data_IF_432662137994
#
_entry.id   IF_432662137994
#
_cell.length_a   1.000
_cell.length_b   1.000
_cell.length_c   1.000
_cell.angle_alpha   90.00
_cell.angle_beta   90.00
_cell.angle_gamma   90.00
#
_symmetry.space_group_name_H-M   'P 1'
#
loop_
_entity.id
_entity.type
_entity.pdbx_description
1 polymer ?
#
# COMPACT_ATOMS: atom_id res chain seq x y z
N UNK A 1 -20.47 28.04 -7.29
CA UNK A 1 -18.93 27.79 -7.08
C UNK A 1 -17.94 27.58 -8.07
N UNK A 2 -18.60 28.33 -9.34
CA UNK A 2 -17.85 28.90 -10.50
C UNK A 2 -16.68 29.85 -10.34
N UNK A 3 -16.81 30.67 -9.13
CA UNK A 3 -15.69 31.70 -9.29
C UNK A 3 -14.54 30.75 -8.58
N UNK A 4 -14.43 29.88 -7.80
CA UNK A 4 -13.15 29.25 -6.54
C UNK A 4 -13.50 27.67 -7.28
N UNK A 5 -13.18 26.83 -7.96
CA UNK A 5 -13.44 25.77 -8.05
C UNK A 5 -13.29 25.08 -6.90
N UNK A 6 -11.84 25.58 -6.03
CA UNK A 6 -11.63 24.18 -4.78
C UNK A 6 -12.73 24.23 -4.05
N UNK A 7 -13.51 25.38 -4.13
CA UNK A 7 -14.86 25.20 -3.20
C UNK A 7 -15.62 23.74 -3.17
N UNK A 8 -15.54 23.33 -4.31
CA UNK A 8 -16.39 21.79 -4.47
C UNK A 8 -15.34 20.63 -3.66
N UNK A 9 -14.36 21.01 -3.25
CA UNK A 9 -13.56 20.29 -2.55
C UNK A 9 -13.80 20.57 -1.01
N UNK A 10 -13.53 21.70 -0.93
CA UNK A 10 -14.06 22.05 0.51
C UNK A 10 -15.04 21.88 1.21
N UNK A 11 -16.22 22.04 0.24
CA UNK A 11 -17.79 21.51 0.79
C UNK A 11 -17.63 19.97 1.36
N UNK A 12 -16.74 19.39 -0.04
CA UNK A 12 -16.96 18.11 0.88
C UNK A 12 -16.62 17.35 1.56
N UNK A 13 -15.10 18.37 2.20
CA UNK A 13 -14.71 18.21 2.99
C UNK A 13 -15.15 18.53 4.28
N UNK A 14 -16.21 19.92 4.01
CA UNK A 14 -17.09 19.87 5.29
C UNK A 14 -17.94 19.18 5.69
N UNK A 15 -18.44 18.18 4.54
CA UNK A 15 -19.37 17.25 5.17
C UNK A 15 -18.61 16.59 5.88
N UNK A 16 -17.68 15.99 5.86
CA UNK A 16 -16.83 14.92 6.84
C UNK A 16 -16.65 15.50 7.79
N UNK A 17 -16.13 16.62 7.96
CA UNK A 17 -15.86 17.11 8.97
C UNK A 17 -16.99 17.74 10.06
N UNK A 18 -17.95 18.43 9.50
CA UNK A 18 -19.21 18.55 10.48
C UNK A 18 -19.70 17.54 10.38
N UNK A 19 -19.89 16.20 9.65
CA UNK A 19 -20.70 15.37 9.82
C UNK A 19 -22.55 15.75 9.60
N UNK A 20 -22.77 16.51 8.52
CA UNK A 20 -23.97 17.06 7.99
C UNK A 20 -24.11 16.34 6.77
N UNK A 21 -25.21 16.76 6.21
CA UNK A 21 -25.75 16.57 4.84
C UNK A 21 -25.26 18.02 3.95
N UNK A 22 -25.04 17.73 2.98
CA UNK A 22 -25.46 19.14 1.87
C UNK A 22 -26.31 19.56 1.70
N UNK A 23 -26.79 20.63 1.72
CA UNK A 23 -28.13 21.06 1.30
C UNK A 23 -28.29 20.64 -0.26
N UNK A 24 -29.20 19.84 -0.67
CA UNK A 24 -29.47 19.61 -2.14
C UNK A 24 -29.39 20.28 -3.38
N UNK A 25 -29.34 22.14 -3.60
CA UNK A 25 -29.16 22.75 -4.12
C UNK A 25 -27.90 22.92 -4.66
N UNK A 26 -26.92 23.22 -2.69
CA UNK A 26 -25.48 22.79 -2.93
C UNK A 26 -24.81 21.73 -3.45
N UNK A 27 -25.34 20.69 -3.52
CA UNK A 27 -25.07 19.68 -4.35
C UNK A 27 -25.31 19.17 -5.36
N UNK A 28 -26.20 20.01 -5.79
CA UNK A 28 -26.46 20.26 -7.30
C UNK A 28 -25.18 20.82 -7.98
N UNK A 29 -24.83 21.99 -7.34
CA UNK A 29 -24.21 22.92 -7.92
C UNK A 29 -22.96 22.70 -7.65
N UNK A 30 -22.60 21.48 -7.53
CA UNK A 30 -20.77 21.14 -7.86
C UNK A 30 -20.73 20.24 -9.56
N UNK A 31 -21.89 19.51 -9.90
CA UNK A 31 -21.52 18.79 -11.67
C UNK A 31 -21.01 19.93 -12.30
N UNK A 32 -21.75 21.26 -12.36
CA UNK A 32 -21.47 22.64 -13.03
C UNK A 32 -20.19 23.19 -12.47
N UNK A 33 -19.69 23.14 -11.49
CA UNK A 33 -18.02 22.94 -11.18
C UNK A 33 -17.13 22.30 -11.58
N UNK A 34 -17.62 21.45 -12.13
CA UNK A 34 -16.25 20.79 -12.39
C UNK A 34 -15.84 21.17 -13.10
N UNK A 35 -15.83 21.75 -14.10
CA UNK A 35 -15.09 22.66 -15.42
C UNK A 35 -13.92 23.20 -14.42
N UNK A 36 -14.60 24.15 -13.53
CA UNK A 36 -13.30 24.96 -13.00
C UNK A 36 -12.48 24.27 -11.63
N UNK A 37 -12.71 22.86 -11.01
CA UNK A 37 -12.16 22.29 -10.64
C UNK A 37 -11.40 21.84 -11.24
N UNK A 38 -11.32 21.12 -12.69
CA UNK A 38 -10.21 21.27 -13.70
C UNK A 38 -9.17 21.66 -13.78
N UNK A 39 -9.37 23.10 -13.54
CA UNK A 39 -8.63 24.42 -13.82
C UNK A 39 -7.60 24.71 -12.64
N UNK A 40 -8.25 23.87 -11.02
CA UNK A 40 -7.66 23.98 -9.94
C UNK A 40 -5.78 23.31 -9.72
N UNK A 41 -5.09 23.70 -9.50
CA UNK A 41 -3.82 23.34 -9.24
C UNK A 41 -3.69 22.04 -8.38
N UNK A 42 -2.81 20.95 -8.92
CA UNK A 42 -2.71 19.74 -8.13
C UNK A 42 -2.44 19.65 -6.71
N UNK A 43 -1.65 20.40 -6.42
CA UNK A 43 -0.96 20.95 -4.75
C UNK A 43 -2.26 21.08 -3.80
N UNK A 44 -3.18 22.07 -4.25
CA UNK A 44 -4.34 22.53 -3.68
C UNK A 44 -5.49 21.33 -3.50
N UNK A 45 -5.46 20.47 -4.85
CA UNK A 45 -6.55 19.41 -5.42
C UNK A 45 -5.71 18.16 -3.70
N UNK A 46 -4.52 17.88 -3.85
CA UNK A 46 -4.21 16.91 -2.61
C UNK A 46 -4.00 17.61 -1.39
N UNK A 47 -3.74 18.58 -1.36
CA UNK A 47 -4.39 19.32 0.66
C UNK A 47 -5.69 19.51 1.15
N UNK A 48 -6.73 19.04 -0.03
CA UNK A 48 -7.95 18.88 0.64
C UNK A 48 -8.67 17.72 0.36
N UNK A 49 -8.01 17.00 -0.05
CA UNK A 49 -8.15 15.24 -0.24
C UNK A 49 -7.16 14.69 1.08
N UNK A 50 -6.14 15.47 1.13
CA UNK A 50 -5.49 14.97 2.77
C UNK A 50 -6.15 15.62 3.84
N UNK A 51 -6.74 16.33 3.98
CA UNK A 51 -7.41 17.14 4.70
C UNK A 51 -8.64 16.17 5.18
N UNK A 52 -9.21 15.97 3.74
CA UNK A 52 -10.65 15.21 3.78
C UNK A 52 -10.38 13.81 4.42
N UNK A 53 -9.16 13.20 3.94
CA UNK A 53 -9.09 12.01 4.77
C UNK A 53 -8.37 11.92 5.86
N UNK A 54 -7.98 13.02 6.61
CA UNK A 54 -7.55 12.93 7.70
C UNK A 54 -9.14 13.32 8.73
N UNK A 55 -10.23 13.31 8.57
CA UNK A 55 -11.27 13.46 9.32
C UNK A 55 -12.39 12.45 9.79
N UNK A 56 -12.70 12.13 10.69
CA UNK A 56 -13.77 11.15 11.63
C UNK A 56 -13.70 10.21 10.19
N UNK A 57 -14.93 10.58 9.59
CA UNK A 57 -15.63 9.75 8.87
C UNK A 57 -15.22 10.55 7.34
N UNK A 58 -13.92 9.88 6.95
CA UNK A 58 -13.81 10.20 5.41
C UNK A 58 -14.84 9.86 4.48
N UNK A 59 -15.31 8.74 4.52
CA UNK A 59 -16.54 8.16 4.05
C UNK A 59 -17.80 9.29 3.63
N UNK A 60 -17.97 9.91 4.24
CA UNK A 60 -18.73 10.81 4.17
C UNK A 60 -18.80 11.96 2.86
N UNK A 61 -17.54 12.32 3.04
CA UNK A 61 -17.21 13.22 1.62
C UNK A 61 -16.75 12.38 0.75
N UNK A 62 -16.36 11.46 1.11
CA UNK A 62 -15.86 10.17 -0.32
C UNK A 62 -17.01 10.19 -1.44
N UNK A 63 -17.59 9.88 -0.77
CA UNK A 63 -18.91 9.52 -1.06
C UNK A 63 -20.12 10.31 -1.99
N UNK A 64 -20.32 11.98 -1.26
CA UNK A 64 -20.26 12.82 -2.72
C UNK A 64 -19.54 13.16 -3.79
N UNK A 65 -17.75 13.13 -3.56
CA UNK A 65 -16.87 13.46 -4.71
C UNK A 65 -17.37 12.17 -5.42
N UNK A 66 -17.17 10.63 -4.75
CA UNK A 66 -18.13 9.77 -6.17
C UNK A 66 -18.87 10.07 -6.82
N UNK A 67 -20.36 10.35 -6.46
CA UNK A 67 -21.48 10.58 -7.09
C UNK A 67 -21.58 11.53 -7.48
N UNK A 68 -20.90 12.50 -7.60
CA UNK A 68 -20.42 14.02 -8.49
C UNK A 68 -19.31 14.12 -9.15
N UNK A 69 -19.36 12.97 -9.62
CA UNK A 69 -17.96 13.11 -10.56
C UNK A 69 -16.71 13.67 -9.90
N UNK A 70 -16.17 14.00 -8.99
CA UNK A 70 -15.30 14.54 -8.52
C UNK A 70 -14.14 13.62 -8.37
N UNK A 71 -14.39 12.36 -7.73
CA UNK A 71 -13.62 10.65 -8.04
C UNK A 71 -12.77 11.38 -9.41
N UNK A 72 -13.69 11.23 -10.56
CA UNK A 72 -13.60 10.78 -11.68
C UNK A 72 -12.54 12.06 -12.56
N UNK A 73 -12.85 13.13 -12.01
CA UNK A 73 -11.71 14.41 -12.11
C UNK A 73 -10.51 14.10 -11.55
N UNK A 74 -10.52 13.96 -10.56
CA UNK A 74 -9.01 14.01 -9.48
C UNK A 74 -8.56 12.85 -9.96
N UNK A 75 -9.24 11.48 -9.86
CA UNK A 75 -8.42 10.43 -9.71
C UNK A 75 -9.00 9.21 -10.64
N UNK A 76 -9.02 9.78 -11.99
CA UNK A 76 -9.94 8.86 -13.07
C UNK A 76 -9.55 7.39 -12.79
N UNK A 77 -8.11 6.62 -12.80
CA UNK A 77 -7.76 5.75 -12.36
C UNK A 77 -8.43 4.93 -11.54
N UNK A 78 -8.77 5.10 -10.27
CA UNK A 78 -9.42 4.88 -9.46
C UNK A 78 -10.81 4.40 -9.65
N UNK A 79 -11.29 5.66 -10.77
CA UNK A 79 -12.57 5.91 -10.98
C UNK A 79 -13.15 4.56 -11.95
N UNK A 80 -12.13 3.99 -12.79
CA UNK A 80 -12.07 3.28 -13.84
C UNK A 80 -11.85 1.90 -12.89
N UNK A 81 -11.15 1.23 -11.80
CA UNK A 81 -11.35 0.69 -11.25
C UNK A 81 -12.28 -0.05 -10.35
N UNK A 82 -13.18 0.99 -9.90
CA UNK A 82 -14.36 0.03 -9.08
C UNK A 82 -14.99 0.14 -10.31
N UNK A 83 -15.24 0.14 -11.90
CA UNK A 83 -15.70 -0.36 -13.03
C UNK A 83 -14.99 -1.80 -12.74
N UNK A 84 -13.62 -1.59 -13.00
CA UNK A 84 -12.88 -3.27 -13.66
C UNK A 84 -13.40 -4.29 -12.32
N UNK A 85 -13.35 -3.73 -11.09
CA UNK A 85 -13.46 -4.54 -9.81
C UNK A 85 -14.93 -5.02 -9.84
N UNK A 86 -15.90 -4.34 -10.41
CA UNK A 86 -17.33 -4.58 -10.44
C UNK A 86 -17.81 -5.54 -11.19
N UNK A 87 -17.16 -6.27 -12.08
CA UNK A 87 -17.29 -7.01 -12.68
C UNK A 87 -17.49 -8.48 -12.12
N UNK A 88 -16.31 -8.88 -10.80
CA UNK A 88 -15.60 -9.50 -10.30
C UNK A 88 -16.44 -9.48 -8.40
N UNK A 89 -17.09 -8.23 -8.15
CA UNK A 89 -16.63 -7.93 -6.83
C UNK A 89 -18.74 -7.61 -6.66
N UNK A 90 -19.57 -8.50 -7.39
CA UNK A 90 -20.99 -7.92 -7.42
C UNK A 90 -21.32 -6.62 -7.69
N UNK A 91 -20.76 -5.84 -8.71
CA UNK A 91 -20.69 -4.86 -9.08
C UNK A 91 -20.24 -3.35 -8.94
N UNK A 92 -20.50 -2.06 -9.67
CA UNK A 92 -19.60 -1.13 -8.63
C UNK A 92 -20.04 -0.53 -7.75
N UNK A 93 -20.86 -0.51 -7.21
CA UNK A 93 -22.11 0.28 -6.20
C UNK A 93 -20.88 -0.87 -5.14
N UNK A 94 -20.78 -2.21 -5.03
CA UNK A 94 -20.60 -2.62 -3.62
C UNK A 94 -19.14 -2.38 -3.26
N UNK A 95 -18.23 -2.46 -4.91
CA UNK A 95 -16.58 -1.84 -4.52
C UNK A 95 -16.47 -0.88 -3.81
N UNK A 96 -17.04 0.12 -4.22
CA UNK A 96 -17.74 1.76 -4.08
C UNK A 96 -18.18 1.93 -2.52
N UNK A 97 -19.00 0.65 -1.83
CA UNK A 97 -19.51 0.30 -0.24
C UNK A 97 -18.20 -0.23 0.42
N UNK A 98 -17.42 -0.72 0.17
CA UNK A 98 -16.32 -1.55 0.36
C UNK A 98 -15.48 -0.34 0.32
N UNK A 99 -14.70 -0.14 -0.54
CA UNK A 99 -14.09 1.45 -0.50
C UNK A 99 -13.93 1.96 0.65
N UNK A 100 -15.70 2.88 0.66
CA UNK A 100 -15.89 3.63 1.69
C UNK A 100 -15.26 3.20 2.98
N UNK A 101 -16.24 2.09 3.30
CA UNK A 101 -15.93 1.48 4.64
C UNK A 101 -14.31 0.95 5.53
N UNK A 102 -13.62 0.55 4.10
CA UNK A 102 -11.97 0.28 4.44
C UNK A 102 -11.67 1.72 4.79
N UNK A 103 -11.76 2.79 4.09
CA UNK A 103 -11.45 3.83 4.42
C UNK A 103 -11.35 4.21 5.58
N UNK A 104 -13.17 4.28 6.19
CA UNK A 104 -13.00 4.51 7.69
C UNK A 104 -12.57 4.01 8.77
N UNK A 105 -12.20 2.55 8.29
CA UNK A 105 -11.85 1.59 9.53
C UNK A 105 -10.36 1.95 9.02
N UNK A 106 -9.59 2.44 8.30
CA UNK A 106 -8.46 2.39 8.41
C UNK A 106 -7.95 3.75 9.53
N UNK A 107 -6.54 3.39 10.04
CA UNK A 107 -5.96 4.13 11.18
C UNK A 107 -5.74 5.44 9.54
N UNK A 108 -5.69 6.79 10.45
CA UNK A 108 -5.46 7.91 9.62
C UNK A 108 -4.19 8.10 8.75
N UNK A 109 -2.75 7.15 9.19
CA UNK A 109 -1.78 7.32 8.72
C UNK A 109 -1.79 6.06 7.72
N UNK A 110 -2.63 5.32 7.40
CA UNK A 110 -2.76 4.44 6.05
C UNK A 110 -3.65 4.51 5.59
N UNK A 111 -4.31 6.27 5.62
CA UNK A 111 -5.87 6.18 4.93
C UNK A 111 -5.33 6.44 3.54
N UNK A 112 -4.56 7.00 3.15
CA UNK A 112 -4.05 7.05 1.70
C UNK A 112 -3.46 6.01 1.09
N UNK A 113 -3.16 4.99 1.65
CA UNK A 113 -2.53 3.60 1.18
C UNK A 113 -4.33 3.14 0.78
N UNK A 114 -5.32 3.29 1.83
CA UNK A 114 -6.58 2.67 2.10
C UNK A 114 -7.53 3.51 0.58
N UNK A 115 -6.86 4.55 0.60
CA UNK A 115 -7.83 5.26 -0.59
C UNK A 115 -7.68 4.69 -1.84
N UNK A 116 -6.59 3.84 -2.25
CA UNK A 116 -6.03 3.32 -3.67
C UNK A 116 -5.66 2.01 -3.58
N UNK A 117 -6.28 1.23 -3.13
CA UNK A 117 -6.07 -0.33 -2.95
C UNK A 117 -6.89 -0.72 -4.27
N UNK A 118 -7.79 -0.37 -5.05
CA UNK A 118 -8.25 -0.50 -5.70
C UNK A 118 -7.72 -0.32 -6.98
N UNK A 119 -6.86 0.13 -7.10
CA UNK A 119 -5.56 0.52 -8.09
C UNK A 119 -4.78 -1.19 -8.41
N UNK A 120 -4.88 -1.97 -7.18
CA UNK A 120 -4.30 -3.18 -7.49
C UNK A 120 -4.77 -3.77 -9.33
N UNK A 121 -4.44 -4.94 -9.67
CA UNK A 121 -4.43 -5.72 -10.67
C UNK A 121 -5.55 -6.85 -10.02
N UNK A 122 -6.14 -6.93 -10.86
CA UNK A 122 -7.30 -8.68 -10.41
C UNK A 122 -6.67 -9.76 -10.21
N UNK A 123 -5.84 -9.76 -11.68
CA UNK A 123 -4.78 -10.78 -11.94
C UNK A 123 -3.30 -11.50 -10.93
N UNK A 124 -3.73 -10.46 -10.00
CA UNK A 124 -2.02 -10.99 -9.12
C UNK A 124 -1.69 -12.14 -8.50
N UNK A 125 -0.72 -12.18 -8.51
CA UNK A 125 -0.33 -13.32 -7.55
C UNK A 125 -0.25 -13.35 -5.88
N UNK A 126 -0.82 -13.24 -5.49
CA UNK A 126 -1.01 -13.18 -4.10
C UNK A 126 0.25 -13.60 -3.17
N UNK A 127 1.37 -14.27 -3.22
CA UNK A 127 2.29 -14.99 -3.53
C UNK A 127 3.84 -13.95 -3.02
N UNK A 128 3.24 -13.07 -4.43
CA UNK A 128 4.12 -11.59 -4.56
C UNK A 128 3.84 -10.56 -4.37
N UNK A 129 4.51 -9.23 -4.34
CA UNK A 129 3.79 -8.03 -4.43
C UNK A 129 3.58 -7.91 -5.79
N UNK A 130 1.99 -6.52 -5.89
CA UNK A 130 1.13 -6.86 -6.83
C UNK A 130 2.27 -5.26 -7.37
N UNK A 131 3.08 -5.17 -8.52
CA UNK A 131 4.16 -4.77 -9.14
C UNK A 131 3.49 -3.73 -9.92
N UNK A 132 2.22 -4.01 -10.37
CA UNK A 132 1.58 -2.66 -11.17
C UNK A 132 0.66 -2.02 -10.63
N UNK A 133 0.43 -2.37 -9.07
CA UNK A 133 -0.35 -1.47 -7.95
C UNK A 133 0.12 -0.42 -7.27
N UNK A 134 1.73 -0.61 -7.40
CA UNK A 134 2.80 -0.05 -6.55
C UNK A 134 2.63 0.85 -7.59
N UNK A 135 3.32 1.01 -9.02
CA UNK A 135 3.49 1.85 -10.36
C UNK A 135 2.43 2.31 -10.52
N UNK A 136 1.23 2.09 -10.72
CA UNK A 136 -0.17 3.04 -10.74
C UNK A 136 -0.02 3.77 -9.52
N UNK A 137 0.11 3.31 -8.14
CA UNK A 137 -0.13 4.00 -7.12
C UNK A 137 0.94 5.59 -6.71
N UNK A 138 2.24 5.31 -7.25
CA UNK A 138 3.03 6.27 -7.32
C UNK A 138 3.06 7.25 -8.60
N UNK A 139 2.21 6.57 -9.81
CA UNK A 139 2.32 7.18 -10.74
C UNK A 139 0.89 8.74 -10.20
N UNK A 140 -0.08 7.88 -9.98
CA UNK A 140 -1.23 9.19 -9.55
C UNK A 140 -0.82 9.94 -8.27
N UNK A 141 -0.51 9.33 -7.17
CA UNK A 141 0.55 10.43 -5.98
C UNK A 141 1.31 11.34 -6.93
N UNK A 142 2.28 11.20 -7.29
CA UNK A 142 3.15 12.07 -7.99
C UNK A 142 2.68 12.84 -8.77
N UNK A 143 1.29 12.64 -9.70
CA UNK A 143 0.85 13.89 -10.61
C UNK A 143 -0.07 14.48 -9.63
N UNK A 144 -0.66 13.79 -8.37
CA UNK A 144 -1.00 15.32 -7.51
C UNK A 144 -0.18 15.51 -6.60
N UNK A 145 1.05 15.67 -7.16
CA UNK A 145 2.17 16.30 -6.10
C UNK A 145 2.42 15.96 -4.82
N UNK A 146 1.87 14.68 -4.14
CA UNK A 146 1.96 14.23 -3.15
C UNK A 146 3.27 14.14 -3.14
N UNK A 147 4.28 13.97 -1.81
CA UNK A 147 5.75 14.07 -1.34
C UNK A 147 6.38 12.61 -2.03
N UNK A 148 7.28 12.14 -2.06
CA UNK A 148 8.21 10.74 -2.72
C UNK A 148 7.28 10.52 -1.27
N UNK A 149 7.71 10.65 0.25
CA UNK A 149 7.94 9.55 1.07
C UNK A 149 6.35 8.92 1.13
N UNK A 150 5.32 10.21 0.95
CA UNK A 150 3.96 9.46 1.01
C UNK A 150 3.41 9.05 -0.19
N UNK A 151 4.31 8.62 -1.40
CA UNK A 151 4.13 8.32 -2.45
C UNK A 151 4.34 6.32 -2.39
N UNK A 152 5.43 6.45 -1.81
CA UNK A 152 6.45 5.39 -1.91
C UNK A 152 5.62 4.35 -1.09
N UNK A 153 5.32 5.27 0.53
CA UNK A 153 4.58 4.65 1.30
C UNK A 153 3.13 4.13 1.06
N UNK A 154 2.31 4.87 0.31
CA UNK A 154 1.43 4.03 -0.69
C UNK A 154 1.20 2.94 -0.96
N UNK A 155 2.39 3.35 -2.19
CA UNK A 155 2.27 2.01 -3.48
C UNK A 155 2.78 0.90 -2.70
N UNK A 156 4.16 0.83 -1.67
CA UNK A 156 4.48 -0.36 -0.76
C UNK A 156 3.27 -0.60 0.09
N UNK A 157 2.34 -0.27 0.51
CA UNK A 157 1.23 -1.14 1.11
C UNK A 157 -0.03 -1.14 0.12
N UNK A 158 -0.50 -0.72 -0.63
CA UNK A 158 -1.17 -1.07 -1.41
C UNK A 158 -0.35 -2.19 -2.47
N UNK A 159 0.56 -2.19 -2.65
CA UNK A 159 1.06 -3.90 -3.11
C UNK A 159 0.78 -4.65 -2.69
N UNK A 160 0.72 -4.35 -1.51
CA UNK A 160 1.08 -6.28 -0.67
C UNK A 160 -1.01 -5.74 -0.06
N UNK A 161 -1.96 -5.28 -0.01
CA UNK A 161 -2.97 -5.12 0.42
C UNK A 161 -3.86 -6.60 0.41
N UNK A 162 -4.13 -6.25 -0.95
CA UNK A 162 -4.30 -7.36 -1.11
C UNK A 162 -4.57 -8.87 -0.99
N UNK A 163 -3.19 -9.25 -0.96
CA UNK A 163 -2.70 -10.66 -0.67
C UNK A 163 -3.55 -11.58 0.53
N UNK A 164 -3.69 -10.95 1.42
CA UNK A 164 -4.80 -11.72 2.53
C UNK A 164 -6.20 -11.67 2.21
N UNK A 165 -6.99 -11.55 1.39
CA UNK A 165 -7.83 -11.57 0.39
C UNK A 165 -8.51 -12.47 -0.04
N UNK A 166 -6.91 -13.08 -0.56
CA UNK A 166 -6.88 -14.81 -1.83
C UNK A 166 -6.25 -15.86 -0.97
N UNK A 167 -5.42 -15.75 -0.25
CA UNK A 167 -4.99 -16.67 0.52
C UNK A 167 -4.34 -16.52 1.72
N UNK A 168 -4.54 -17.26 2.62
CA UNK A 168 -4.18 -17.55 4.21
C UNK A 168 -2.79 -17.79 3.93
N UNK A 169 -1.95 -16.40 4.23
CA UNK A 169 -0.84 -16.33 4.34
C UNK A 169 0.14 -17.10 5.55
N UNK A 170 0.92 -17.36 4.98
CA UNK A 170 1.75 -18.62 5.97
C UNK A 170 3.02 -18.13 6.65
N UNK A 171 4.01 -18.09 7.90
CA UNK A 171 5.03 -17.51 8.03
C UNK A 171 5.98 -16.72 7.01
N UNK A 172 6.61 -17.70 6.19
CA UNK A 172 7.10 -17.94 5.28
C UNK A 172 6.78 -16.77 4.00
N UNK A 173 5.38 -16.85 3.79
CA UNK A 173 4.93 -15.75 3.15
C UNK A 173 4.83 -14.08 3.18
N UNK A 174 4.84 -14.00 4.96
CA UNK A 174 4.31 -12.86 5.28
C UNK A 174 5.88 -12.54 5.91
N UNK A 175 6.46 -13.05 6.11
CA UNK A 175 8.26 -12.38 6.02
C UNK A 175 8.58 -12.04 4.49
N UNK A 176 8.53 -13.09 3.50
CA UNK A 176 8.76 -12.54 2.37
C UNK A 176 7.88 -11.19 2.01
N UNK A 177 6.65 -10.96 2.16
CA UNK A 177 6.15 -9.81 1.68
C UNK A 177 6.41 -8.41 2.26
N UNK A 178 6.76 -8.43 3.79
CA UNK A 178 7.58 -7.66 4.25
C UNK A 178 9.42 -7.00 4.02
N UNK A 179 9.85 -8.36 3.57
CA UNK A 179 11.09 -8.04 2.73
C UNK A 179 11.18 -7.44 1.75
N UNK A 180 10.21 -7.64 0.84
CA UNK A 180 9.60 -6.94 -0.40
C UNK A 180 9.11 -5.27 0.05
N UNK A 181 8.15 -4.99 0.91
CA UNK A 181 7.69 -3.65 0.93
C UNK A 181 8.81 -3.07 1.64
N UNK A 182 9.77 -3.38 2.80
CA UNK A 182 10.61 -2.89 4.12
C UNK A 182 10.12 -2.86 5.09
N UNK A 183 10.83 -3.28 5.94
CA UNK A 183 10.23 -3.06 7.65
C UNK A 183 9.72 -2.01 8.01
N UNK A 184 9.91 -1.40 7.61
CA UNK A 184 9.11 0.27 7.62
C UNK A 184 8.32 0.48 7.75
N UNK A 185 7.24 -0.07 6.58
CA UNK A 185 6.42 0.08 6.00
C UNK A 185 5.50 -1.76 6.27
N UNK A 186 5.83 -2.41 7.41
CA UNK A 186 5.11 -3.61 7.99
C UNK A 186 4.15 -3.48 8.81
N UNK A 187 4.28 -2.31 9.67
CA UNK A 187 3.36 -1.92 11.04
C UNK A 187 1.87 -1.27 9.98
N UNK A 188 2.29 -0.61 9.28
CA UNK A 188 1.85 0.22 8.15
C UNK A 188 0.49 -0.72 7.41
N UNK A 189 1.32 -1.36 6.67
CA UNK A 189 0.79 -3.00 6.25
C UNK A 189 -0.60 -3.40 7.15
N UNK A 190 0.34 -4.06 7.99
CA UNK A 190 -0.89 -4.73 9.22
C UNK A 190 -1.84 -3.59 9.50
N UNK A 191 -1.39 -2.35 10.21
CA UNK A 191 -3.05 -1.51 10.08
C UNK A 191 -3.64 -1.52 8.96
N UNK A 192 -3.38 -1.29 7.68
CA UNK A 192 -4.13 -1.58 6.32
C UNK A 192 -4.83 -2.76 6.24
N UNK A 193 -4.48 -3.73 6.60
CA UNK A 193 -5.04 -5.32 6.49
C UNK A 193 -6.31 -5.54 7.67
N UNK A 194 -5.73 -4.81 8.99
CA UNK A 194 -7.18 -4.73 9.86
C UNK A 194 -8.33 -3.98 9.19
N UNK A 195 -8.49 -3.27 8.03
CA UNK A 195 -9.49 -2.27 7.66
C UNK A 195 -10.15 -2.98 6.64
N UNK A 196 -9.19 -3.94 6.39
CA UNK A 196 -10.16 -5.12 5.03
C UNK A 196 -11.21 -6.00 6.04
N UNK A 197 -12.78 -6.23 4.94
CA UNK A 197 -13.40 -6.90 5.54
C UNK A 197 -13.65 -7.81 4.39
N UNK A 198 -13.84 -9.11 4.98
CA UNK A 198 -13.83 -9.76 6.37
C UNK A 198 -12.48 -9.53 6.98
N UNK A 199 -12.11 -9.32 8.46
CA UNK A 199 -10.98 -9.38 8.96
C UNK A 199 -10.31 -10.86 8.98
N UNK A 200 -9.02 -10.95 9.05
CA UNK A 200 -7.86 -11.90 9.15
C UNK A 200 -7.31 -11.88 10.40
N UNK A 201 -8.04 -12.40 11.33
CA UNK A 201 -7.42 -12.52 12.65
C UNK A 201 -5.46 -13.67 12.94
N UNK A 202 -6.15 -14.51 12.10
CA UNK A 202 -4.54 -15.16 12.12
C UNK A 202 -3.54 -14.80 11.54
N UNK A 203 -3.86 -14.17 10.01
CA UNK A 203 -2.86 -13.70 9.38
C UNK A 203 -2.26 -12.45 10.21
N UNK A 204 -3.16 -11.56 10.57
CA UNK A 204 -2.89 -10.14 11.69
C UNK A 204 -2.29 -10.96 12.74
N UNK A 205 -2.58 -11.59 13.47
CA UNK A 205 -1.35 -12.17 14.72
C UNK A 205 -0.43 -12.58 14.15
N UNK A 206 0.00 -13.43 13.33
CA UNK A 206 1.01 -13.76 12.96
C UNK A 206 2.20 -12.67 12.40
N UNK A 207 1.69 -12.03 11.34
CA UNK A 207 2.09 -10.72 11.15
C UNK A 207 2.52 -9.97 12.17
N UNK A 208 1.86 -9.34 12.70
CA UNK A 208 2.14 -8.98 14.46
C UNK A 208 3.48 -9.65 15.17
N UNK A 209 3.70 -10.54 15.48
CA UNK A 209 4.26 -11.99 15.60
C UNK A 209 5.92 -11.62 15.43
N UNK A 210 5.75 -11.59 13.77
CA UNK A 210 6.76 -11.33 13.47
C UNK A 210 7.51 -10.60 13.57
N UNK A 211 7.19 -9.11 13.20
CA UNK A 211 7.42 -7.79 13.85
C UNK A 211 8.27 -7.95 15.30
N UNK A 212 6.89 -8.32 16.44
CA UNK A 212 7.45 -8.63 18.13
C UNK A 212 9.18 -9.20 18.06
N UNK A 213 8.65 -10.41 17.75
CA UNK A 213 9.90 -11.28 17.82
C UNK A 213 11.11 -11.04 16.83
N UNK A 214 11.61 -9.69 15.97
CA UNK A 214 12.04 -9.49 15.20
C UNK A 214 13.12 -10.23 13.67
N UNK A 215 11.74 -11.03 13.41
CA UNK A 215 12.72 -11.62 12.22
C UNK A 215 13.54 -11.50 11.40
N UNK A 216 14.39 -11.75 10.88
CA UNK A 216 14.74 -10.97 9.62
C UNK A 216 14.32 -11.14 8.20
N UNK A 217 14.13 -9.69 7.96
CA UNK A 217 13.80 -8.97 6.89
C UNK A 217 14.43 -8.39 5.68
N UNK A 218 15.68 -8.45 6.02
CA UNK A 218 16.72 -7.19 4.93
C UNK A 218 17.55 -7.90 5.54
N UNK A 219 19.13 -8.03 4.53
CA UNK A 219 20.41 -8.37 4.83
C UNK A 219 20.55 -7.65 5.76
N UNK A 220 20.45 -6.56 6.14
CA UNK A 220 21.01 -5.96 7.45
C UNK A 220 20.48 -6.69 8.72
N UNK A 221 19.68 -7.93 8.90
CA UNK A 221 19.05 -8.65 10.04
C UNK A 221 19.61 -10.05 9.81
N UNK A 222 20.54 -10.20 9.03
CA UNK A 222 21.73 -11.36 8.39
C UNK A 222 22.46 -11.37 10.14
N UNK A 223 23.04 -12.66 10.49
CA UNK A 223 23.92 -12.82 11.68
C UNK A 223 25.15 -12.93 11.05
N UNK A 224 25.61 -12.55 9.51
CA UNK A 224 26.65 -12.27 8.75
C UNK A 224 26.84 -11.03 8.28
N UNK A 225 27.48 -10.02 8.10
CA UNK A 225 27.79 -9.13 7.10
C UNK A 225 28.98 -9.47 6.18
N UNK A 226 28.31 -8.70 5.11
CA UNK A 226 29.77 -8.88 3.64
C UNK A 226 30.84 -9.35 3.78
N UNK A 227 31.77 -7.90 5.08
CA UNK A 227 32.86 -8.23 5.64
C UNK A 227 33.03 -9.80 6.12
N UNK A 228 32.21 -10.15 6.60
CA UNK A 228 32.21 -11.73 7.59
C UNK A 228 32.32 -12.93 6.43
N UNK A 229 31.12 -12.68 4.92
CA UNK A 229 31.50 -13.46 4.23
C UNK A 229 32.82 -13.35 3.17
N UNK A 230 33.43 -12.25 3.06
CA UNK A 230 34.78 -12.05 2.29
C UNK A 230 36.38 -12.53 3.13
N UNK A 231 35.80 -12.47 4.19
CA UNK A 231 36.68 -13.30 5.36
C UNK A 231 36.64 -14.71 4.86
N UNK A 232 35.28 -14.96 5.16
CA UNK A 232 34.78 -16.71 5.30
C UNK A 232 34.98 -17.46 4.25
N UNK A 233 34.80 -17.07 3.03
CA UNK A 233 34.91 -16.97 1.55
C UNK A 233 36.44 -17.19 1.05
N UNK A 234 37.32 -16.25 1.63
CA UNK A 234 38.63 -15.70 0.96
C UNK A 234 38.35 -14.97 -0.71
N UNK A 235 36.73 -14.62 -0.77
CA UNK A 235 36.58 -13.79 -2.05
C UNK A 235 37.03 -12.44 -2.02
N UNK A 236 37.07 -11.48 -3.34
CA UNK A 236 37.44 -9.86 -3.08
C UNK A 236 35.59 -9.65 -3.03
N UNK A 237 36.25 -8.11 -3.14
CA UNK A 237 34.90 -7.82 -2.49
C UNK A 237 33.63 -7.72 -4.11
N UNK A 238 32.85 -7.50 -4.00
CA UNK A 238 32.09 -7.43 -5.25
C UNK A 238 30.67 -7.71 -5.41
N UNK A 239 30.31 -7.64 -6.93
CA UNK A 239 28.59 -7.98 -6.57
C UNK A 239 28.44 -9.39 -6.20
N UNK A 240 29.02 -10.40 -5.96
CA UNK A 240 28.98 -11.69 -5.72
C UNK A 240 28.15 -11.57 -4.27
N UNK A 241 28.99 -10.94 -3.52
CA UNK A 241 28.65 -11.00 -1.99
C UNK A 241 27.18 -10.51 -1.80
N UNK A 242 26.78 -9.70 -2.38
CA UNK A 242 25.56 -9.24 -2.87
C UNK A 242 24.66 -10.05 -3.59
N UNK A 243 24.88 -10.65 -4.23
CA UNK A 243 24.08 -11.99 -4.23
C UNK A 243 23.85 -13.19 -3.42
N UNK A 244 24.91 -13.46 -2.75
CA UNK A 244 24.98 -14.70 -1.38
C UNK A 244 24.41 -13.97 -0.63
N UNK A 245 24.14 -12.77 -0.25
CA UNK A 245 23.49 -12.32 1.28
C UNK A 245 22.35 -12.59 0.57
N UNK A 246 21.53 -11.98 -1.13
CA UNK A 246 20.14 -12.15 -1.01
C UNK A 246 20.03 -13.96 -0.71
N UNK A 247 20.86 -14.84 -1.55
CA UNK A 247 20.68 -16.09 -1.15
C UNK A 247 20.03 -16.47 0.33
N UNK A 248 20.86 -16.34 1.02
CA UNK A 248 21.10 -16.60 2.63
C UNK A 248 19.39 -15.82 3.12
N UNK A 249 19.56 -14.09 2.91
CA UNK A 249 18.18 -13.93 3.35
C UNK A 249 16.58 -14.60 2.69
N UNK A 250 16.75 -15.02 1.57
CA UNK A 250 16.17 -16.32 0.78
C UNK A 250 15.82 -17.39 1.74
N UNK A 251 16.99 -17.81 1.75
CA UNK A 251 16.73 -19.23 2.87
C UNK A 251 16.36 -18.96 4.40
N UNK A 252 16.17 -17.97 5.55
CA UNK A 252 16.40 -16.88 6.06
C UNK A 252 14.68 -16.58 6.11
N UNK A 253 14.18 -16.45 5.53
CA UNK A 253 12.90 -15.88 4.94
C UNK A 253 12.17 -17.21 5.25
N UNK A 254 12.34 -18.70 4.65
CA UNK A 254 11.80 -19.59 4.40
C UNK A 254 12.02 -19.86 6.34
N UNK A 255 13.29 -19.85 6.68
CA UNK A 255 13.37 -20.42 8.45
C UNK A 255 14.63 -19.36 9.33
N UNK A 256 13.89 -19.00 10.38
CA UNK A 256 14.69 -17.44 10.69
C UNK A 256 15.42 -18.14 11.52
N UNK A 257 15.33 -19.93 11.70
CA UNK A 257 16.18 -20.35 12.87
C UNK A 257 18.04 -20.60 12.11
N UNK A 258 17.61 -20.35 10.93
CA UNK A 258 19.00 -20.07 9.75
C UNK A 258 19.77 -19.16 10.17
N UNK A 259 19.28 -18.10 10.90
CA UNK A 259 20.08 -16.94 10.94
C UNK A 259 21.42 -17.01 12.06
N UNK A 260 22.11 -17.96 12.13
CA UNK A 260 23.53 -18.06 12.74
C UNK A 260 24.39 -17.44 11.72
N UNK A 261 25.65 -17.05 12.54
CA UNK A 261 27.23 -16.80 11.77
C UNK A 261 27.01 -18.17 11.13
N UNK A 262 27.25 -19.18 11.72
CA UNK A 262 28.16 -20.88 11.49
C UNK A 262 27.21 -21.50 10.14
N UNK A 263 26.11 -21.53 10.66
CA UNK A 263 24.98 -21.33 9.70
C UNK A 263 24.96 -21.04 8.41
N UNK A 264 24.90 -19.71 8.19
CA UNK A 264 25.22 -18.80 7.46
C UNK A 264 26.56 -18.94 6.45
N UNK A 265 27.56 -18.94 7.30
CA UNK A 265 28.91 -19.39 6.19
C UNK A 265 29.05 -20.75 5.58
N UNK A 266 28.09 -21.67 6.28
CA UNK A 266 28.32 -23.20 5.68
C UNK A 266 27.08 -23.13 4.67
N UNK A 267 26.22 -22.21 4.89
CA UNK A 267 25.32 -21.91 3.18
C UNK A 267 25.87 -20.93 2.45
N UNK A 268 26.66 -19.93 2.52
CA UNK A 268 27.08 -19.18 1.73
C UNK A 268 28.49 -19.98 0.79
N UNK A 269 29.10 -21.06 1.40
CA UNK A 269 30.06 -21.96 1.21
C UNK A 269 29.52 -22.99 -0.29
N UNK A 270 27.90 -23.31 0.49
CA UNK A 270 27.48 -24.10 -0.47
C UNK A 270 27.29 -23.46 -2.13
N UNK A 271 26.44 -22.65 -1.58
CA UNK A 271 26.20 -21.52 -2.76
C UNK A 271 26.72 -20.96 -3.96
N UNK A 272 28.41 -20.98 -2.93
CA UNK A 272 29.26 -20.29 -4.23
C UNK A 272 29.92 -21.43 -5.10
N UNK A 273 29.93 -22.65 -4.44
CA UNK A 273 30.02 -23.64 -5.17
C UNK A 273 29.23 -24.10 -6.24
N UNK A 274 28.08 -23.72 -5.89
CA UNK A 274 26.59 -24.04 -7.19
C UNK A 274 26.68 -23.33 -8.35
N UNK A 275 27.15 -21.79 -8.05
CA UNK A 275 27.48 -20.59 -8.88
C UNK A 275 28.42 -20.75 -9.59
N UNK A 276 29.17 -21.53 -9.44
CA UNK A 276 30.58 -21.76 -9.85
C UNK A 276 30.42 -23.12 -11.27
N UNK A 277 29.66 -23.63 -11.24
CA UNK A 277 28.94 -24.71 -12.31
C UNK A 277 28.27 -24.14 -13.53
#
# INVERSE_FOLDING_TARGET
>A
FTEDGLRVMRAVRFAAVLEFELDPDTERGIVPALPSLAKVSKERISDELHKLLLTRQPSRGLAIAERTGIIALILPRLAAAFDAWGAARGGRSAVIAAWLSRVDAAAPEVRLGALLVELGDPGFDPHHRDALAFERVDTVLRALKFSNAESNAAAHLVSIARAIELVDLTAPQLRKLFSLIGREYAQQAIALWRAHSPAHPGVLAEAERILRERHPLSPKDLAVTGKDLIEGLAQPPGPGIGRILGILLSRVIEDPRLNTREQLLELAQRAELEGAR
#
